data_IF_246738895306
#
_entry.id   IF_246738895306
#
_cell.length_a   1.000
_cell.length_b   1.000
_cell.length_c   1.000
_cell.angle_alpha   90.00
_cell.angle_beta   90.00
_cell.angle_gamma   90.00
#
_symmetry.space_group_name_H-M   'P 1'
#
loop_
_entity.id
_entity.type
_entity.pdbx_description
1 polymer ?
#
# COMPACT_ATOMS: atom_id res chain seq x y z
N UNK A 1 -10.96 2.91 -19.69
CA UNK A 1 -10.07 2.81 -18.45
C UNK A 1 -9.87 1.34 -18.58
N UNK A 2 -8.73 1.04 -18.92
CA UNK A 2 -8.17 -0.34 -19.25
C UNK A 2 -7.98 -0.43 -17.46
N UNK A 3 -8.35 -1.70 -17.30
CA UNK A 3 -8.37 -2.45 -15.40
C UNK A 3 -7.20 -2.00 -14.87
N UNK A 4 -6.06 -2.10 -15.70
CA UNK A 4 -4.50 -2.36 -15.34
C UNK A 4 -4.64 -0.98 -14.57
N UNK A 5 -4.59 -0.25 -14.70
CA UNK A 5 -4.34 1.52 -14.00
C UNK A 5 -5.09 1.66 -13.16
N UNK A 6 -6.28 0.98 -12.60
CA UNK A 6 -7.33 1.32 -11.68
C UNK A 6 -6.79 1.98 -10.37
N UNK A 7 -5.87 0.55 -9.98
CA UNK A 7 -5.37 0.50 -8.53
C UNK A 7 -4.74 2.38 -8.41
N UNK A 8 -3.77 2.32 -9.69
CA UNK A 8 -2.80 3.12 -9.61
C UNK A 8 -4.09 4.73 -9.50
N UNK A 9 -4.75 4.80 -10.70
CA UNK A 9 -5.94 5.88 -10.61
C UNK A 9 -6.73 6.36 -9.35
N UNK A 10 -6.58 5.27 -8.20
CA UNK A 10 -7.62 5.28 -7.23
C UNK A 10 -6.42 5.85 -5.90
N UNK A 11 -5.31 5.37 -6.19
CA UNK A 11 -4.28 6.01 -4.82
C UNK A 11 -4.13 7.26 -5.33
N UNK A 12 -3.80 8.00 -6.77
CA UNK A 12 -3.68 9.22 -7.19
C UNK A 12 -4.40 10.06 -6.84
N UNK A 13 -5.92 9.72 -6.79
CA UNK A 13 -6.94 10.63 -6.28
C UNK A 13 -6.98 10.72 -4.92
N UNK A 14 -6.92 9.47 -4.20
CA UNK A 14 -7.09 9.02 -2.82
C UNK A 14 -6.38 9.77 -1.83
N UNK A 15 -5.03 9.19 -2.23
CA UNK A 15 -3.71 9.99 -1.23
C UNK A 15 -3.71 11.61 -1.02
N UNK A 16 -4.11 12.98 -1.92
CA UNK A 16 -4.38 13.61 -1.63
C UNK A 16 -5.19 14.12 -0.57
N UNK A 17 -6.68 13.76 -0.89
CA UNK A 17 -7.75 13.13 0.01
C UNK A 17 -7.69 13.01 1.49
N UNK A 18 -6.64 11.87 1.62
CA UNK A 18 -6.09 11.23 2.91
C UNK A 18 -4.97 12.59 3.53
N UNK A 19 -4.49 12.85 2.87
CA UNK A 19 -3.81 13.90 3.58
C UNK A 19 -4.15 15.10 3.89
N UNK A 20 -5.38 15.68 2.82
CA UNK A 20 -5.72 16.82 3.55
C UNK A 20 -6.69 16.79 4.70
N UNK A 21 -7.34 15.55 4.75
CA UNK A 21 -7.87 15.02 5.86
C UNK A 21 -7.43 15.03 7.18
N UNK A 22 -6.19 14.58 7.22
CA UNK A 22 -5.14 14.52 8.63
C UNK A 22 -4.65 16.23 8.58
N UNK A 23 -4.17 17.32 7.44
CA UNK A 23 -3.77 18.46 7.30
C UNK A 23 -4.99 18.72 8.70
N UNK A 24 -5.95 19.37 8.33
CA UNK A 24 -7.37 19.75 9.21
C UNK A 24 -7.62 18.99 10.29
N UNK A 25 -6.99 17.88 10.87
CA UNK A 25 -7.09 17.17 12.16
C UNK A 25 -5.92 17.37 13.05
N UNK A 26 -5.05 17.80 13.04
CA UNK A 26 -3.93 17.40 13.44
C UNK A 26 -3.14 18.70 13.12
N UNK A 27 -2.58 19.26 12.06
CA UNK A 27 -1.65 20.47 11.86
C UNK A 27 -2.84 21.56 12.24
N UNK A 28 -3.53 22.12 13.16
CA UNK A 28 -4.37 23.11 12.98
C UNK A 28 -3.94 24.28 13.88
N UNK A 29 -2.51 24.27 14.13
CA UNK A 29 -2.12 25.51 14.99
C UNK A 29 -1.01 25.90 14.17
N UNK A 30 -0.34 24.68 13.09
CA UNK A 30 0.30 25.61 11.91
C UNK A 30 -0.13 25.77 10.67
N UNK A 31 -1.59 25.39 10.40
CA UNK A 31 -2.61 25.94 10.03
C UNK A 31 -2.69 27.74 10.09
N UNK A 32 -3.23 27.51 11.44
CA UNK A 32 -3.23 28.78 11.84
C UNK A 32 -2.32 29.83 11.69
N UNK A 33 -0.79 29.48 11.89
CA UNK A 33 0.29 30.27 12.02
C UNK A 33 0.64 30.59 10.39
N UNK A 34 0.37 29.62 9.69
CA UNK A 34 0.58 29.59 7.87
C UNK A 34 -0.40 30.51 7.38
N UNK A 35 -1.20 30.66 7.97
CA UNK A 35 -2.40 31.83 7.54
C UNK A 35 -3.34 30.45 6.45
N UNK A 36 -3.23 29.49 6.51
CA UNK A 36 -4.12 28.44 5.25
C UNK A 36 -5.81 28.11 5.75
N UNK A 37 -6.07 28.40 5.17
CA UNK A 37 -7.48 28.30 5.00
C UNK A 37 -8.26 27.35 4.00
N UNK A 38 -9.62 26.98 4.31
CA UNK A 38 -9.94 25.99 3.48
C UNK A 38 -9.33 24.74 3.61
N UNK A 39 -9.38 24.30 1.57
CA UNK A 39 -9.15 23.30 1.12
C UNK A 39 -7.27 22.88 1.25
N UNK A 40 -6.42 24.38 1.56
CA UNK A 40 -5.39 24.08 1.38
C UNK A 40 -4.79 23.47 2.07
N UNK A 41 -3.40 22.93 1.97
CA UNK A 41 -2.43 22.38 3.02
C UNK A 41 -1.11 23.02 3.75
N UNK A 42 -0.73 22.54 4.80
CA UNK A 42 0.03 23.45 5.85
C UNK A 42 1.30 22.95 4.73
N UNK A 43 2.60 23.85 4.93
CA UNK A 43 3.73 23.42 4.42
C UNK A 43 4.17 22.14 4.13
N UNK A 44 4.13 21.54 5.27
CA UNK A 44 5.05 20.04 5.89
C UNK A 44 3.96 19.18 4.99
N UNK A 45 2.14 19.41 5.07
CA UNK A 45 1.93 18.64 4.13
C UNK A 45 1.90 18.36 2.91
N UNK A 46 1.98 19.39 2.16
CA UNK A 46 1.89 20.23 0.68
C UNK A 46 2.98 19.01 0.53
N UNK A 47 4.36 19.22 1.11
CA UNK A 47 6.24 18.57 0.97
C UNK A 47 5.32 17.55 1.12
N UNK A 48 4.78 16.93 1.63
CA UNK A 48 4.15 15.35 1.48
C UNK A 48 3.06 14.42 0.86
N UNK A 49 2.48 15.73 0.63
CA UNK A 49 1.67 15.52 -0.63
C UNK A 49 2.33 15.58 -1.93
N UNK A 50 3.51 16.47 -2.49
CA UNK A 50 4.50 16.14 -3.63
C UNK A 50 5.19 15.20 -3.65
N UNK A 51 5.82 14.64 -2.59
CA UNK A 51 6.98 13.53 -2.68
C UNK A 51 6.07 12.14 -2.92
N UNK A 52 4.35 12.17 -2.16
CA UNK A 52 3.91 11.02 -2.50
C UNK A 52 3.31 11.07 -3.74
N UNK A 53 2.92 12.10 -4.92
CA UNK A 53 2.80 11.97 -6.13
C UNK A 53 3.56 11.31 -7.15
N UNK A 54 5.34 12.51 -6.74
CA UNK A 54 6.12 11.90 -7.52
C UNK A 54 6.47 10.87 -7.35
N UNK A 55 6.70 9.98 -6.05
CA UNK A 55 7.08 8.06 -6.22
C UNK A 55 5.65 7.50 -7.16
N UNK A 56 4.14 8.05 -7.04
CA UNK A 56 3.77 7.74 -7.81
C UNK A 56 3.12 7.08 -9.16
N UNK A 57 4.00 8.31 -9.49
CA UNK A 57 4.39 8.63 -10.95
C UNK A 57 5.43 7.69 -11.30
N UNK A 58 6.55 7.50 -10.51
CA UNK A 58 7.72 6.62 -11.03
C UNK A 58 7.57 4.90 -10.41
N UNK A 59 6.33 4.67 -10.34
CA UNK A 59 6.05 3.54 -9.64
C UNK A 59 6.51 2.58 -10.78
N UNK A 60 7.32 1.47 -10.53
CA UNK A 60 7.30 0.56 -11.44
C UNK A 60 6.27 -0.36 -11.84
N UNK A 61 5.34 -0.58 -10.73
CA UNK A 61 3.90 -1.58 -10.77
C UNK A 61 3.28 -0.82 -11.61
N UNK A 62 3.40 0.47 -11.96
CA UNK A 62 1.99 1.60 -12.16
C UNK A 62 0.98 1.00 -13.24
N UNK A 63 1.34 0.17 -14.45
CA UNK A 63 0.68 -0.49 -15.12
C UNK A 63 -0.72 -1.91 -14.28
N UNK A 64 0.02 -2.49 -13.14
CA UNK A 64 -0.48 -3.68 -12.17
C UNK A 64 -0.47 -3.92 -11.41
N UNK A 65 -0.74 -2.59 -10.47
CA UNK A 65 0.20 -1.39 -9.20
C UNK A 65 -1.30 -2.54 -8.18
N UNK A 66 -0.71 -3.11 -6.88
CA UNK A 66 -1.38 -3.85 -5.88
C UNK A 66 -1.90 -2.35 -4.67
N UNK A 67 -2.48 -2.42 -4.03
CA UNK A 67 -2.33 -1.74 -2.76
C UNK A 67 -0.85 -1.16 -2.60
N UNK A 68 -0.26 -0.26 -2.15
CA UNK A 68 1.12 -0.04 -1.73
C UNK A 68 1.35 -0.13 -0.28
N UNK A 69 -0.05 -0.38 0.62
CA UNK A 69 0.87 -0.82 1.83
C UNK A 69 0.66 -2.52 2.12
N UNK A 70 0.84 -2.79 0.75
CA UNK A 70 1.07 -4.24 0.51
C UNK A 70 2.31 -4.35 -0.51
N UNK A 71 3.01 -3.37 -1.11
CA UNK A 71 3.55 -3.40 -1.60
C UNK A 71 5.14 -4.29 -1.72
N UNK A 72 5.85 -4.92 -2.38
CA UNK A 72 6.93 -5.83 -2.25
C UNK A 72 7.76 -5.01 -2.31
N UNK A 73 7.92 -3.67 -2.13
CA UNK A 73 9.47 -2.72 -2.86
C UNK A 73 9.20 -1.46 -1.65
N UNK A 74 10.27 -1.62 -0.92
CA UNK A 74 10.47 -0.05 -0.21
C UNK A 74 11.01 1.38 -0.90
N UNK A 75 9.60 2.11 -1.07
CA UNK A 75 9.70 2.96 -2.30
C UNK A 75 9.57 4.13 -1.46
N UNK A 76 9.58 4.49 -0.12
CA UNK A 76 9.83 5.62 0.75
C UNK A 76 10.43 6.01 1.10
N UNK A 77 11.07 7.09 1.75
CA UNK A 77 12.50 6.87 2.15
C UNK A 77 11.58 6.78 4.09
N UNK A 78 12.22 6.33 4.88
CA UNK A 78 11.45 5.85 6.36
C UNK A 78 10.51 7.04 6.82
N UNK A 79 11.40 8.21 7.16
CA UNK A 79 10.42 9.67 7.57
C UNK A 79 9.14 9.75 6.72
N UNK A 80 9.16 9.84 5.84
CA UNK A 80 7.64 9.95 4.46
C UNK A 80 7.05 8.79 5.40
N UNK A 81 7.74 7.92 4.75
CA UNK A 81 6.74 6.52 5.22
C UNK A 81 5.93 6.45 6.31
N UNK A 82 6.61 6.99 8.00
CA UNK A 82 5.95 6.85 8.70
C UNK A 82 5.15 7.76 8.56
N UNK A 83 5.20 8.73 8.78
CA UNK A 83 4.11 10.06 8.22
C UNK A 83 3.21 9.42 7.32
N UNK A 84 3.54 9.16 6.04
CA UNK A 84 2.06 8.36 5.22
C UNK A 84 1.27 7.44 6.27
N UNK A 85 1.90 6.50 7.12
CA UNK A 85 1.43 5.73 7.99
C UNK A 85 0.30 6.50 9.17
N UNK A 86 0.66 7.03 9.31
CA UNK A 86 -0.02 8.46 10.54
C UNK A 86 -1.17 8.93 9.13
N UNK A 87 -1.20 9.30 8.09
CA UNK A 87 -1.91 10.01 7.58
C UNK A 87 -3.07 8.94 7.34
N UNK A 88 -2.70 7.48 6.87
CA UNK A 88 -3.72 6.08 6.45
C UNK A 88 -4.44 6.05 8.11
N UNK A 89 -3.44 6.11 8.84
CA UNK A 89 -4.07 5.37 10.10
C UNK A 89 -5.62 6.69 10.61
N UNK A 90 -5.13 7.57 10.61
CA UNK A 90 -6.09 8.87 10.96
C UNK A 90 -7.15 8.57 9.96
N UNK A 91 -7.00 9.32 8.26
CA UNK A 91 -7.66 9.30 7.10
C UNK A 91 -8.18 8.56 6.99
N UNK A 92 -7.94 6.92 7.17
CA UNK A 92 -8.93 5.71 6.91
C UNK A 92 -10.05 5.20 7.50
N UNK A 93 -10.49 5.66 8.74
CA UNK A 93 -12.11 5.66 9.42
C UNK A 93 -12.69 6.55 8.84
N UNK A 94 -11.92 8.18 8.80
CA UNK A 94 -13.09 9.17 8.64
C UNK A 94 -13.29 9.54 7.37
N UNK A 95 -12.28 8.51 6.34
CA UNK A 95 -13.26 8.31 5.00
C UNK A 95 -14.11 8.12 4.65
N UNK A 96 -14.92 7.00 5.52
CA UNK A 96 -15.81 6.37 5.72
C UNK A 96 -17.21 6.84 6.06
N UNK A 97 -17.24 8.44 6.85
CA UNK A 97 -17.95 9.46 6.42
C UNK A 97 -17.91 10.36 5.44
N UNK A 98 -16.51 10.78 4.96
CA UNK A 98 -16.92 11.90 3.97
C UNK A 98 -17.34 11.44 2.66
N UNK A 99 -16.98 10.02 2.14
CA UNK A 99 -16.99 9.77 1.46
C UNK A 99 -17.44 7.33 1.50
N UNK A 100 -18.30 7.17 1.77
CA UNK A 100 -18.85 6.02 2.66
C UNK A 100 -18.91 4.78 1.35
N UNK A 101 -19.15 5.03 0.21
CA UNK A 101 -19.05 4.09 -1.53
C UNK A 101 -18.01 3.88 -1.57
N UNK A 102 -17.46 4.69 -1.54
CA UNK A 102 -15.79 4.46 -1.97
C UNK A 102 -14.76 4.19 -0.87
N UNK A 103 -14.55 4.40 0.23
CA UNK A 103 -14.12 3.95 1.40
C UNK A 103 -14.41 2.40 1.43
N UNK A 104 -15.85 2.06 1.43
CA UNK A 104 -16.22 0.92 1.73
C UNK A 104 -15.69 -0.19 0.78
N UNK A 105 -15.93 0.18 -0.38
CA UNK A 105 -15.47 -0.38 -1.75
C UNK A 105 -13.43 -0.53 -2.02
N UNK A 106 -13.03 0.43 -1.35
CA UNK A 106 -11.76 0.47 -0.77
C UNK A 106 -10.81 -1.09 0.04
N UNK A 107 -11.62 -0.86 1.42
CA UNK A 107 -11.67 -1.69 2.40
C UNK A 107 -11.91 -3.09 2.03
N UNK A 108 -12.92 -3.20 0.76
CA UNK A 108 -13.12 -4.28 0.38
C UNK A 108 -12.28 -5.05 -0.23
N UNK A 109 -11.47 -4.14 -1.27
CA UNK A 109 -10.65 -5.06 -2.14
C UNK A 109 -9.60 -4.61 -1.52
N UNK A 110 -9.27 -4.02 -0.10
CA UNK A 110 -7.54 -4.53 0.57
C UNK A 110 -8.07 -5.67 1.11
N UNK A 111 -9.50 -6.26 1.52
CA UNK A 111 -9.03 -7.43 2.42
C UNK A 111 -9.65 -8.68 1.51
N UNK A 112 -9.94 -8.08 0.34
CA UNK A 112 -9.45 -9.45 -0.93
C UNK A 112 -7.85 -9.45 -1.23
N UNK A 113 -7.80 -8.60 -1.64
CA UNK A 113 -5.95 -8.55 -2.08
C UNK A 113 -5.48 -8.83 -0.67
N UNK A 114 -5.21 -9.13 0.62
CA UNK A 114 -5.05 -9.31 2.00
C UNK A 114 -5.09 -10.80 1.79
N UNK A 115 -6.61 -11.44 1.58
CA UNK A 115 -7.09 -13.03 1.33
C UNK A 115 -5.78 -14.02 0.36
N UNK A 116 -5.88 -12.85 -0.92
CA UNK A 116 -5.39 -13.85 -2.23
C UNK A 116 -3.55 -13.52 -1.71
N UNK A 117 -2.95 -12.63 -1.22
CA UNK A 117 -1.34 -12.80 -1.12
C UNK A 117 -1.46 -14.19 -0.04
N UNK A 118 -2.74 -13.92 0.73
CA UNK A 118 -2.41 -15.12 1.79
C UNK A 118 -2.30 -16.64 0.98
N UNK A 119 -3.26 -16.95 0.55
CA UNK A 119 -3.74 -18.01 -0.59
C UNK A 119 -2.22 -17.97 -1.54
N UNK A 120 -1.63 -17.20 -1.97
CA UNK A 120 -0.68 -17.62 -2.96
C UNK A 120 0.56 -17.65 -2.24
N UNK A 121 0.92 -17.56 -1.20
CA UNK A 121 1.93 -17.80 0.08
C UNK A 121 2.17 -19.32 0.50
N UNK A 122 0.47 -20.04 0.67
CA UNK A 122 0.18 -21.34 1.17
C UNK A 122 0.45 -22.03 0.13
N UNK A 123 0.09 -21.85 -0.96
CA UNK A 123 0.39 -22.25 -2.53
C UNK A 123 1.88 -22.82 -2.55
N UNK A 124 2.24 -21.74 -2.26
CA UNK A 124 3.97 -21.46 -2.64
C UNK A 124 4.81 -22.47 -1.46
N UNK A 125 4.59 -22.39 -0.33
CA UNK A 125 4.84 -23.39 0.61
C UNK A 125 4.56 -24.68 0.53
N UNK A 126 3.39 -25.00 -0.12
CA UNK A 126 3.07 -26.54 0.03
C UNK A 126 4.02 -27.26 -1.41
N UNK A 127 4.14 -26.43 -2.87
CA UNK A 127 5.06 -26.60 -3.75
C UNK A 127 6.35 -27.19 -3.54
N UNK A 128 7.04 -25.70 -2.63
CA UNK A 128 8.26 -25.78 -2.34
C UNK A 128 8.59 -27.52 -1.27
N UNK A 129 7.33 -27.47 -0.23
CA UNK A 129 7.51 -28.93 0.49
C UNK A 129 7.53 -29.87 -0.20
N UNK A 130 6.54 -30.07 -1.28
CA UNK A 130 6.92 -31.16 -2.54
C UNK A 130 8.02 -31.21 -3.20
N UNK A 131 8.48 -30.02 -3.23
CA UNK A 131 9.62 -30.05 -3.86
C UNK A 131 10.83 -30.72 -3.43
N UNK A 132 11.13 -30.40 -1.92
CA UNK A 132 12.20 -30.27 -0.77
C UNK A 132 11.90 -31.84 -1.19
N UNK A 133 10.25 -32.36 -0.91
CA UNK A 133 10.47 -34.15 -0.68
C UNK A 133 10.83 -35.00 -1.72
N UNK A 134 10.57 -34.67 -3.11
CA UNK A 134 11.16 -35.03 -4.06
C UNK A 134 12.58 -34.88 -4.22
N UNK A 135 13.54 -33.90 -3.56
CA UNK A 135 14.58 -34.23 -3.56
C UNK A 135 15.06 -34.51 -2.89
N UNK A 136 14.78 -34.43 -1.45
CA UNK A 136 15.62 -35.44 -0.44
C UNK A 136 15.24 -37.23 -0.89
N UNK A 137 13.84 -37.37 -1.52
CA UNK A 137 13.76 -38.85 -1.97
C UNK A 137 14.91 -39.47 -3.25
N UNK A 138 15.45 -38.38 -3.85
CA UNK A 138 16.01 -38.72 -4.97
C UNK A 138 18.07 -38.99 -4.13
N UNK A 139 18.02 -38.19 -2.97
CA UNK A 139 19.20 -38.41 -2.52
C UNK A 139 19.69 -39.52 -1.96
N UNK A 140 18.36 -40.23 -1.30
CA UNK A 140 18.62 -41.16 -0.55
C UNK A 140 18.79 -42.93 -1.45
N UNK A 141 18.30 -42.34 -2.46
CA UNK A 141 18.43 -43.43 -3.62
C UNK A 141 19.40 -43.46 -4.10
N UNK A 142 20.44 -42.72 -4.68
CA UNK A 142 21.67 -42.20 -4.96
C UNK A 142 22.88 -43.32 -3.70
N UNK A 143 22.60 -43.36 -2.94
CA UNK A 143 23.20 -43.46 -1.77
C UNK A 143 23.24 -45.19 -1.35
N UNK A 144 22.33 -45.92 -2.20
CA UNK A 144 22.14 -47.24 -1.69
C UNK A 144 22.74 -48.32 -2.81
N UNK A 145 23.11 -47.94 -3.65
CA UNK A 145 23.95 -48.05 -4.93
C UNK A 145 25.56 -48.37 -4.59
N UNK A 146 26.07 -47.72 -3.73
CA UNK A 146 27.51 -47.65 -3.44
C UNK A 146 28.26 -48.51 -2.05
N UNK A 147 27.23 -49.71 -1.66
CA UNK A 147 27.14 -50.52 -0.84
C UNK A 147 27.50 -52.07 -1.74
#
# INVERSE_FOLDING_TARGET
MSKEYKHWNTEKKLIPVMIRTYCRGNHKTERKAEGVKGKELCSKCKELAEYAAFRLEKCPFKRNKGFCSYCKIHCYKPEYRAEMKEVMKYSGPKMLFSHPIFAMSHVTAMIKYKKQLKKQAKRQSDKNAGAEKVRSAQTNDQKKDKE
#
